data_IF_603068413913
#
_entry.id   IF_603068413913
#
_cell.length_a   1.000
_cell.length_b   1.000
_cell.length_c   1.000
_cell.angle_alpha   90.00
_cell.angle_beta   90.00
_cell.angle_gamma   90.00
#
_symmetry.space_group_name_H-M   'P 1'
#
loop_
_entity.id
_entity.type
_entity.pdbx_description
1 polymer ?
#
# COMPACT_ATOMS: atom_id res chain seq x y z
N UNK A 1 8.64 -3.35 -0.05
CA UNK A 1 9.12 -3.97 -1.28
C UNK A 1 8.10 -2.96 -2.65
N UNK A 2 6.76 -3.53 -2.32
CA UNK A 2 5.54 -2.93 -3.11
C UNK A 2 5.69 -1.50 -2.73
N UNK A 3 5.00 -0.55 -3.69
CA UNK A 3 4.78 0.65 -3.52
C UNK A 3 3.61 1.29 -2.49
N UNK A 4 3.84 1.58 -1.44
CA UNK A 4 2.68 1.86 -0.52
C UNK A 4 1.57 2.05 -0.63
N UNK A 5 1.21 1.57 -0.58
CA UNK A 5 -0.89 1.31 -0.85
C UNK A 5 -1.32 -0.06 -1.75
N UNK A 6 0.14 -0.46 -2.21
CA UNK A 6 -0.32 -1.67 -3.13
C UNK A 6 0.04 -3.23 -2.33
N UNK A 7 0.38 -3.00 -1.32
CA UNK A 7 0.75 -4.52 -0.84
C UNK A 7 -0.32 -4.73 0.16
N UNK A 8 -0.12 -6.18 0.32
CA UNK A 8 -1.43 -7.41 0.50
C UNK A 8 -1.18 -7.91 1.46
N UNK A 9 -1.71 -8.46 2.64
CA UNK A 9 -1.84 -9.03 3.64
C UNK A 9 -2.74 -9.82 3.97
N UNK A 10 -2.34 -11.10 4.25
CA UNK A 10 -3.40 -12.57 4.15
C UNK A 10 -3.00 -12.78 5.53
N UNK A 11 -4.17 -13.30 6.26
CA UNK A 11 -4.32 -13.66 7.40
C UNK A 11 -5.20 -14.58 7.75
N UNK A 12 -4.88 -15.57 8.53
CA UNK A 12 -6.77 -16.63 9.13
C UNK A 12 -7.52 -15.54 9.81
N UNK A 13 -8.43 -16.23 9.71
CA UNK A 13 -9.53 -15.99 11.22
C UNK A 13 -9.48 -15.98 12.41
N UNK A 14 -8.52 -16.90 12.61
CA UNK A 14 -8.10 -17.32 14.17
C UNK A 14 -7.19 -16.52 14.53
N UNK A 15 -6.05 -16.11 13.15
CA UNK A 15 -5.02 -15.48 13.73
C UNK A 15 -5.58 -13.67 14.41
N UNK A 16 -6.43 -13.26 13.47
CA UNK A 16 -7.35 -12.39 13.77
C UNK A 16 -8.36 -11.64 15.04
N UNK A 17 -8.94 -12.68 15.44
CA UNK A 17 -9.64 -13.14 16.59
C UNK A 17 -8.47 -13.60 17.71
N UNK A 18 -7.61 -13.58 17.49
CA UNK A 18 -6.11 -13.78 18.99
C UNK A 18 -5.75 -12.68 18.94
N UNK A 19 -5.40 -11.97 17.79
CA UNK A 19 -5.09 -10.96 18.03
C UNK A 19 -5.96 -10.17 18.48
N UNK A 20 -7.12 -9.79 18.65
CA UNK A 20 -8.14 -9.20 19.00
C UNK A 20 -8.64 -8.65 20.26
N UNK A 21 -8.22 -10.53 20.63
CA UNK A 21 -8.56 -10.35 21.56
C UNK A 21 -7.32 -10.09 22.87
N UNK A 22 -5.97 -10.12 22.19
CA UNK A 22 -5.08 -9.56 22.96
C UNK A 22 -4.58 -7.86 23.54
N UNK A 23 -5.11 -7.05 22.21
CA UNK A 23 -4.89 -5.80 22.58
C UNK A 23 -6.29 -4.69 22.52
N UNK A 24 -5.79 -4.02 23.56
CA UNK A 24 -7.28 -2.67 23.17
C UNK A 24 -7.29 -1.78 22.72
N UNK A 25 -5.79 -1.05 22.31
CA UNK A 25 -5.54 -0.71 21.59
C UNK A 25 -6.67 0.29 20.52
N UNK A 26 -6.60 1.68 20.66
CA UNK A 26 -7.58 2.12 19.27
C UNK A 26 -6.66 1.93 18.41
N UNK A 27 -5.32 2.34 18.40
CA UNK A 27 -4.56 2.25 16.72
C UNK A 27 -4.71 1.00 16.41
N UNK A 28 -4.95 -0.24 17.02
CA UNK A 28 -4.82 -1.70 16.90
C UNK A 28 -6.40 -2.01 16.15
N UNK A 29 -7.06 -1.11 16.56
CA UNK A 29 -8.59 -1.04 16.35
C UNK A 29 -8.58 -0.66 14.94
N UNK A 30 -8.19 0.55 14.50
CA UNK A 30 -7.76 1.49 13.32
C UNK A 30 -7.17 0.61 12.59
N UNK A 31 -5.61 -0.06 12.63
CA UNK A 31 -4.95 -0.96 11.89
C UNK A 31 -5.11 -2.36 12.01
N UNK A 32 -6.27 -2.92 11.41
CA UNK A 32 -6.51 -4.26 12.13
C UNK A 32 -5.35 -5.19 11.98
N UNK A 33 -4.34 -4.99 11.57
CA UNK A 33 -3.04 -6.00 11.33
C UNK A 33 -1.64 -5.14 12.30
N UNK A 34 -1.64 -4.15 12.17
CA UNK A 34 -1.10 -3.38 13.15
C UNK A 34 0.03 -4.02 14.81
N UNK A 35 -1.26 -4.77 15.43
CA UNK A 35 -0.80 -6.00 16.76
C UNK A 35 -0.32 -6.88 16.23
N UNK A 36 -0.55 -7.63 14.91
CA UNK A 36 0.30 -8.78 14.03
C UNK A 36 1.78 -8.38 13.60
N UNK A 37 1.39 -7.77 13.41
CA UNK A 37 3.12 -6.93 12.83
C UNK A 37 4.05 -6.44 13.79
N UNK A 38 2.97 -5.95 14.69
CA UNK A 38 4.13 -5.96 16.03
C UNK A 38 4.91 -6.84 16.90
N UNK A 39 4.24 -8.17 16.71
CA UNK A 39 4.00 -9.03 17.31
C UNK A 39 4.72 -9.98 16.47
N UNK A 40 5.61 -10.09 16.15
CA UNK A 40 6.18 -11.63 15.44
C UNK A 40 6.82 -12.77 15.75
N UNK A 41 7.19 -12.55 17.13
CA UNK A 41 7.42 -13.70 18.13
C UNK A 41 6.13 -14.80 18.08
N UNK A 42 5.07 -13.66 18.56
CA UNK A 42 3.25 -14.52 18.81
C UNK A 42 2.58 -14.95 17.44
N UNK A 43 3.12 -14.28 15.89
CA UNK A 43 2.40 -14.32 14.69
C UNK A 43 3.45 -14.47 14.14
N UNK A 44 3.89 -15.33 13.82
CA UNK A 44 5.23 -15.81 12.41
C UNK A 44 4.54 -15.33 11.35
N UNK A 45 4.81 -14.70 10.48
CA UNK A 45 5.19 -14.11 9.20
C UNK A 45 6.10 -14.23 8.24
N UNK A 46 5.89 -14.47 6.80
CA UNK A 46 6.23 -14.98 5.10
C UNK A 46 6.20 -12.96 4.96
N UNK A 47 7.54 -12.56 4.53
CA UNK A 47 7.48 -11.53 3.61
C UNK A 47 7.59 -11.71 1.94
N UNK A 48 6.36 -11.88 1.40
CA UNK A 48 6.65 -11.70 -0.50
C UNK A 48 7.26 -10.53 -0.58
N UNK A 49 8.62 -10.79 -1.25
CA UNK A 49 9.58 -9.48 -1.83
C UNK A 49 9.05 -9.06 -3.00
N UNK A 50 8.36 -8.09 -3.70
CA UNK A 50 7.90 -7.42 -4.91
C UNK A 50 8.98 -8.06 -5.58
N UNK A 51 8.50 -8.82 -7.09
CA UNK A 51 9.65 -8.80 -7.83
C UNK A 51 9.95 -7.28 -8.71
N UNK A 52 11.23 -7.58 -8.90
CA UNK A 52 11.80 -6.25 -9.63
C UNK A 52 11.15 -5.10 -10.69
N UNK A 53 10.04 -5.62 -11.32
CA UNK A 53 9.46 -5.05 -12.06
C UNK A 53 8.04 -4.20 -11.04
N UNK A 54 7.69 -4.84 -10.11
CA UNK A 54 7.06 -3.90 -8.92
C UNK A 54 7.45 -3.69 -8.06
N UNK A 55 9.24 -3.41 -7.48
CA UNK A 55 9.76 -2.99 -6.50
C UNK A 55 9.96 -1.36 -7.19
N UNK A 56 9.51 -1.44 -6.05
CA UNK A 56 9.61 0.50 -5.70
C UNK A 56 8.77 1.24 -4.10
N UNK A 57 9.57 0.38 -2.77
CA UNK A 57 9.19 1.39 -1.68
C UNK A 57 8.74 2.56 -1.31
N UNK A 58 9.87 3.34 -2.27
CA UNK A 58 9.14 4.99 -1.87
C UNK A 58 8.22 5.50 -2.99
N UNK A 59 7.51 4.92 -3.69
CA UNK A 59 6.28 5.07 -4.43
C UNK A 59 5.24 5.14 -3.73
N UNK A 60 4.63 6.15 -3.28
CA UNK A 60 3.38 6.59 -2.39
C UNK A 60 2.13 6.13 -3.75
N UNK A 61 1.13 5.58 -3.44
CA UNK A 61 -0.30 5.12 -4.09
C UNK A 61 -1.12 5.06 -2.98
N UNK A 62 -0.94 5.36 -1.88
CA UNK A 62 -2.06 5.85 -0.72
C UNK A 62 -3.11 6.53 -1.31
N UNK A 63 -4.25 6.65 -0.54
CA UNK A 63 -5.09 8.34 -0.92
C UNK A 63 -5.44 8.51 0.76
N UNK A 64 -4.14 9.68 1.23
CA UNK A 64 -4.68 9.64 2.43
C UNK A 64 -4.06 11.31 2.65
N UNK A 65 -4.01 12.01 1.12
CA UNK A 65 -4.11 13.53 1.57
C UNK A 65 -4.41 13.75 0.08
N UNK A 66 -4.38 15.46 0.01
CA UNK A 66 -5.18 16.05 -1.02
C UNK A 66 -3.90 15.66 -2.19
N UNK A 67 -2.51 15.80 -2.33
CA UNK A 67 -1.50 15.58 -3.16
C UNK A 67 -1.55 14.10 -4.11
N UNK A 68 -1.95 12.89 -2.83
CA UNK A 68 -2.15 11.70 -3.48
C UNK A 68 -3.69 11.57 -4.32
N UNK A 69 -4.75 12.12 -4.01
CA UNK A 69 -5.60 12.34 -5.24
C UNK A 69 -5.33 12.90 -6.08
N UNK A 70 -4.64 14.00 -6.15
CA UNK A 70 -4.54 15.09 -7.24
C UNK A 70 -3.58 13.74 -8.09
N UNK A 71 -2.41 12.81 -7.60
CA UNK A 71 -1.69 11.94 -8.55
C UNK A 71 -3.07 10.83 -8.94
N UNK A 72 -3.50 10.07 -7.93
CA UNK A 72 -4.15 9.29 -8.55
C UNK A 72 -5.30 9.25 -9.56
N UNK A 73 -6.34 10.72 -9.65
CA UNK A 73 -7.16 11.23 -10.83
C UNK A 73 -5.90 11.01 -11.75
N UNK A 74 -4.88 11.40 -11.92
CA UNK A 74 -3.70 11.73 -12.96
C UNK A 74 -3.39 10.15 -13.67
N UNK A 75 -3.51 9.25 -13.00
CA UNK A 75 -3.30 7.83 -13.15
C UNK A 75 -4.65 6.98 -14.03
N UNK A 76 -6.00 7.86 -13.22
CA UNK A 76 -7.22 6.95 -13.86
C UNK A 76 -7.27 7.79 -14.81
N UNK A 77 -7.20 9.06 -15.07
CA UNK A 77 -7.23 9.84 -16.21
C UNK A 77 -6.79 8.95 -17.73
N UNK A 78 -5.34 8.60 -16.95
CA UNK A 78 -4.50 7.88 -18.18
C UNK A 78 -4.76 6.63 -18.90
N UNK A 79 -5.31 5.91 -17.64
CA UNK A 79 -6.17 4.50 -17.83
C UNK A 79 -7.53 4.46 -18.09
N UNK A 80 -8.37 5.85 -17.70
CA UNK A 80 -9.66 6.03 -18.23
C UNK A 80 -9.96 4.56 -19.47
N UNK A 81 -9.49 4.68 -20.48
CA UNK A 81 -10.12 3.79 -21.46
C UNK A 81 -9.74 2.36 -21.84
N UNK A 82 -9.25 1.61 -20.28
CA UNK A 82 -9.16 0.40 -19.68
C UNK A 82 -9.91 -0.14 -18.94
N UNK A 83 -11.03 0.56 -18.53
CA UNK A 83 -12.51 0.38 -17.90
C UNK A 83 -12.27 -0.21 -16.14
N UNK A 84 -10.94 0.78 -15.85
CA UNK A 84 -10.57 0.33 -14.27
C UNK A 84 -9.76 -0.52 -14.65
N UNK A 85 -9.54 -1.66 -15.32
CA UNK A 85 -8.69 -2.87 -15.35
C UNK A 85 -7.15 -2.42 -15.94
N UNK A 86 -6.60 -1.85 -15.24
CA UNK A 86 -4.78 -1.54 -15.24
C UNK A 86 -3.82 -2.55 -14.57
N UNK A 87 -3.07 -3.33 -14.40
CA UNK A 87 -2.43 -3.90 -13.75
C UNK A 87 -0.99 -2.79 -13.19
N UNK A 88 -0.90 -2.98 -11.70
CA UNK A 88 0.63 -2.24 -10.97
C UNK A 88 1.23 -1.76 -11.68
N UNK A 89 1.65 -2.89 -12.63
CA UNK A 89 3.41 -2.93 -13.33
C UNK A 89 2.68 -1.74 -14.62
N UNK A 90 2.00 -1.44 -15.48
CA UNK A 90 1.95 -0.65 -16.07
C UNK A 90 1.58 1.23 -15.23
N UNK A 91 1.31 0.75 -14.29
CA UNK A 91 1.14 2.16 -13.46
C UNK A 91 2.75 2.76 -13.04
N UNK A 92 3.27 1.63 -12.60
CA UNK A 92 4.71 1.74 -12.34
C UNK A 92 5.58 2.36 -13.53
N UNK A 93 5.59 1.52 -15.18
CA UNK A 93 6.04 1.85 -15.87
C UNK A 93 5.43 3.52 -16.65
N UNK A 94 4.33 3.88 -16.24
CA UNK A 94 3.81 4.98 -16.62
C UNK A 94 4.90 6.08 -15.83
N UNK A 95 4.79 5.80 -14.41
CA UNK A 95 5.50 6.60 -13.61
C UNK A 95 6.77 7.03 -13.57
N UNK A 96 7.40 5.92 -14.29
CA UNK A 96 8.86 5.94 -14.72
C UNK A 96 9.43 7.17 -15.74
N UNK A 97 8.15 6.49 -16.77
CA UNK A 97 8.38 7.51 -17.95
C UNK A 97 7.74 8.94 -17.57
N UNK A 98 7.10 9.42 -16.72
CA UNK A 98 6.28 10.93 -16.14
C UNK A 98 7.27 11.05 -14.75
N UNK A 99 8.22 11.32 -14.62
CA UNK A 99 8.95 12.05 -13.45
C UNK A 99 8.57 13.11 -12.71
N UNK A 100 8.05 13.99 -13.24
CA UNK A 100 7.07 15.04 -12.94
C UNK A 100 5.74 14.95 -12.28
N UNK A 101 5.36 13.60 -12.39
CA UNK A 101 4.08 13.09 -11.75
C UNK A 101 4.44 13.08 -10.54
N UNK A 102 6.01 12.75 -10.11
CA UNK A 102 5.98 11.73 -8.84
C UNK A 102 6.53 12.70 -7.45
N UNK A 103 7.03 14.04 -8.68
CA UNK A 103 6.88 15.56 -7.40
C UNK A 103 5.87 15.63 -6.44
N UNK A 104 4.02 14.93 -7.07
CA UNK A 104 3.11 15.66 -6.49
C UNK A 104 3.14 15.05 -5.44
N UNK A 105 3.38 14.09 -5.02
CA UNK A 105 3.21 14.14 -3.00
C UNK A 105 4.61 13.07 -2.55
N UNK A 106 5.57 13.75 -3.26
CA UNK A 106 6.76 13.31 -2.94
C UNK A 106 7.18 13.50 -1.38
N UNK A 107 6.43 14.48 -1.11
CA UNK A 107 6.86 15.33 0.46
C UNK A 107 5.75 14.95 1.35
N UNK A 108 4.49 14.22 1.30
CA UNK A 108 3.32 13.75 1.98
C UNK A 108 4.08 12.60 2.84
N UNK A 109 3.83 12.82 4.28
CA UNK A 109 4.47 11.77 4.96
C UNK A 109 3.83 10.80 4.97
N UNK A 110 4.38 9.58 5.00
CA UNK A 110 3.54 8.51 5.24
C UNK A 110 3.73 8.19 6.33
N UNK A 111 2.28 7.39 6.91
CA UNK A 111 2.29 6.95 8.23
C UNK A 111 3.06 5.56 8.19
#
# INVERSE_FOLDING_TARGET
>A
SYPDGMDVQVYSLNTLKKSYKMTKSLLDREHVTLHIRKNPNIFPALHLIAPRSLFWPNLGLTLDDKLDFILIKKIFEKFKNKKNNFPLKEIIDYLKHNKKLLKINHNVKRK
#
